data_IF_284871716298
#
_entry.id   IF_284871716298
#
_cell.length_a   1.000
_cell.length_b   1.000
_cell.length_c   1.000
_cell.angle_alpha   90.00
_cell.angle_beta   90.00
_cell.angle_gamma   90.00
#
_symmetry.space_group_name_H-M   'P 1'
#
loop_
_entity.id
_entity.type
_entity.pdbx_description
1 polymer ?
#
# COMPACT_ATOMS: atom_id res chain seq x y z
N UNK A 1 -1.04 -6.81 -3.25
CA UNK A 1 -0.15 -6.06 -2.00
C UNK A 1 1.29 -5.89 -2.29
N UNK A 2 1.93 -7.27 -2.69
CA UNK A 2 3.40 -6.79 -2.86
C UNK A 2 3.98 -5.33 -3.90
N UNK A 3 3.26 -5.42 -5.08
CA UNK A 3 3.56 -4.94 -6.38
C UNK A 3 3.88 -3.65 -5.99
N UNK A 4 1.99 -3.13 -4.99
CA UNK A 4 1.90 -1.96 -5.14
C UNK A 4 2.67 -0.93 -3.98
N UNK A 5 3.47 -2.16 -2.86
CA UNK A 5 4.63 -1.83 -1.80
C UNK A 5 5.62 -1.34 -2.69
N UNK A 6 6.28 -2.19 -4.01
CA UNK A 6 7.52 -1.67 -5.23
C UNK A 6 7.02 -0.49 -5.74
N UNK A 7 5.49 -0.26 -5.65
CA UNK A 7 4.77 1.02 -6.60
C UNK A 7 5.20 2.30 -5.80
N UNK A 8 4.90 2.19 -4.17
CA UNK A 8 5.48 3.31 -2.77
C UNK A 8 6.86 3.57 -3.02
N UNK A 9 7.82 2.36 -3.42
CA UNK A 9 9.47 2.28 -3.32
C UNK A 9 9.46 3.63 -4.36
N UNK A 10 8.96 2.96 -5.95
CA UNK A 10 9.56 3.76 -6.77
C UNK A 10 9.07 5.18 -7.37
N UNK A 11 7.99 5.32 -6.36
CA UNK A 11 6.87 6.43 -6.56
C UNK A 11 6.34 6.70 -7.91
N UNK A 12 5.81 5.28 -8.18
CA UNK A 12 5.03 5.06 -9.30
C UNK A 12 3.55 5.44 -8.95
N UNK A 13 2.77 6.79 -9.11
CA UNK A 13 1.40 6.78 -9.14
C UNK A 13 0.94 6.60 -9.59
N UNK A 14 1.02 6.41 -11.14
CA UNK A 14 -0.05 5.78 -12.13
C UNK A 14 -0.01 4.46 -11.84
N UNK A 15 1.32 3.13 -11.44
CA UNK A 15 0.63 2.12 -11.10
C UNK A 15 -0.25 2.22 -9.55
N UNK A 16 0.02 2.68 -8.76
CA UNK A 16 -0.93 3.11 -7.41
C UNK A 16 -2.45 3.25 -7.61
N UNK A 17 -2.83 4.84 -8.50
CA UNK A 17 -4.04 4.77 -9.05
C UNK A 17 -4.66 3.41 -9.85
N UNK A 18 -4.09 2.93 -10.89
CA UNK A 18 -5.00 2.01 -11.96
C UNK A 18 -4.98 0.90 -10.87
N UNK A 19 -4.46 0.38 -10.03
CA UNK A 19 -4.96 -0.89 -8.90
C UNK A 19 -5.36 -0.54 -7.66
N UNK A 20 -5.70 0.65 -7.57
CA UNK A 20 -6.95 1.56 -7.08
C UNK A 20 -8.29 1.46 -6.98
N UNK A 21 -9.02 1.28 -5.97
CA UNK A 21 -10.48 1.10 -6.61
C UNK A 21 -11.26 2.74 -7.01
N UNK A 22 -11.75 2.48 -7.66
CA UNK A 22 -12.02 4.44 -8.53
C UNK A 22 -12.43 4.77 -6.51
N UNK A 23 -13.42 4.02 -6.50
CA UNK A 23 -14.30 5.14 -5.19
C UNK A 23 -13.13 5.53 -4.19
N UNK A 24 -12.26 5.00 -3.72
CA UNK A 24 -11.76 5.18 -2.71
C UNK A 24 -10.86 5.71 -2.59
N UNK A 25 -9.59 5.97 -4.00
CA UNK A 25 -9.39 6.31 -4.42
C UNK A 25 -9.00 8.20 -4.57
N UNK A 26 -7.87 8.38 -3.18
CA UNK A 26 -7.90 9.75 -3.07
C UNK A 26 -7.25 10.12 -4.19
N UNK A 27 -7.94 11.94 -4.05
CA UNK A 27 -7.54 13.11 -5.55
C UNK A 27 -6.39 13.08 -5.29
N UNK A 28 -5.66 13.11 -4.15
CA UNK A 28 -4.17 13.04 -4.18
C UNK A 28 -2.80 12.44 -3.54
N UNK A 29 -2.09 11.89 -4.12
CA UNK A 29 -1.43 10.74 -3.54
C UNK A 29 -0.23 11.52 -2.96
N UNK A 30 0.19 11.40 -1.46
CA UNK A 30 1.55 12.12 -0.90
C UNK A 30 2.61 10.83 -0.79
N UNK A 31 3.43 11.06 -2.60
CA UNK A 31 4.03 10.17 -2.59
C UNK A 31 5.29 10.88 -2.82
N UNK A 32 5.32 12.12 -2.48
CA UNK A 32 6.81 13.23 -2.22
C UNK A 32 7.00 13.30 -0.82
N UNK A 33 8.64 13.43 -0.87
CA UNK A 33 9.01 13.39 0.20
C UNK A 33 8.85 15.23 0.71
N UNK A 34 9.06 15.45 1.80
CA UNK A 34 8.71 16.75 2.50
C UNK A 34 10.32 17.41 2.14
N UNK A 35 11.04 17.83 2.46
CA UNK A 35 11.74 18.71 2.33
C UNK A 35 12.87 18.65 3.44
N UNK A 36 14.00 17.75 2.90
CA UNK A 36 14.99 17.38 3.75
C UNK A 36 14.52 15.49 4.38
N UNK A 37 13.25 15.30 4.22
CA UNK A 37 12.61 13.88 4.25
C UNK A 37 12.45 13.04 3.54
N UNK A 38 13.66 12.26 2.85
CA UNK A 38 13.39 11.31 2.29
C UNK A 38 12.67 10.43 2.63
N UNK A 39 11.96 9.50 2.11
CA UNK A 39 11.14 8.37 2.61
C UNK A 39 12.22 7.38 2.15
N UNK A 40 12.75 6.16 2.73
CA UNK A 40 13.50 4.94 2.57
C UNK A 40 12.74 4.25 2.88
N UNK A 41 12.19 3.16 2.35
CA UNK A 41 11.33 1.79 2.49
C UNK A 41 12.12 0.55 2.98
N UNK A 42 12.35 0.41 4.27
CA UNK A 42 13.39 -0.64 4.66
C UNK A 42 12.92 -2.37 4.09
N UNK A 43 11.63 -2.32 4.18
CA UNK A 43 11.25 -3.98 3.77
C UNK A 43 9.80 -3.79 3.76
N UNK A 44 9.06 -5.02 3.70
CA UNK A 44 7.71 -5.63 3.64
C UNK A 44 7.33 -6.62 3.90
N UNK A 45 7.10 -7.41 4.93
CA UNK A 45 6.26 -8.08 5.72
C UNK A 45 4.63 -8.77 5.40
N UNK A 46 4.55 -9.89 4.19
CA UNK A 46 3.42 -10.02 4.39
C UNK A 46 2.98 -11.21 5.63
N UNK A 47 1.67 -11.16 6.93
CA UNK A 47 1.76 -11.95 7.74
C UNK A 47 0.69 -12.93 7.37
N UNK A 48 -0.47 -12.35 6.22
CA UNK A 48 -1.64 -13.12 6.33
C UNK A 48 -2.26 -12.60 4.78
N UNK A 49 -2.36 -13.79 4.07
CA UNK A 49 -3.62 -13.61 2.89
C UNK A 49 -4.50 -14.48 3.48
N UNK A 50 -6.08 -13.94 2.99
CA UNK A 50 -7.10 -14.23 3.09
C UNK A 50 -8.42 -14.09 2.05
N UNK A 51 -8.35 -15.06 1.36
CA UNK A 51 -9.64 -14.83 0.75
C UNK A 51 -11.20 -14.75 1.44
N UNK A 52 -11.59 -14.03 1.00
CA UNK A 52 -13.10 -13.42 1.47
C UNK A 52 -14.06 -13.26 1.01
N UNK A 53 -13.85 -13.98 -0.17
CA UNK A 53 -14.85 -14.15 -0.94
C UNK A 53 -14.62 -14.61 -2.67
N UNK A 54 -15.96 -14.49 -3.59
CA UNK A 54 -14.77 -14.93 -5.05
C UNK A 54 -13.98 -14.10 -5.59
N UNK A 55 -14.42 -12.91 -5.65
CA UNK A 55 -13.60 -11.84 -5.83
C UNK A 55 -13.35 -11.11 -4.96
N UNK A 56 -13.30 -11.09 -3.82
CA UNK A 56 -12.28 -10.71 -2.66
C UNK A 56 -11.89 -10.60 -1.74
N UNK A 57 -10.19 -10.33 -1.14
CA UNK A 57 -9.26 -10.71 -0.43
C UNK A 57 -8.64 -9.68 0.62
N UNK A 58 -8.01 -10.51 1.56
CA UNK A 58 -7.51 -9.41 3.04
C UNK A 58 -6.12 -9.63 2.63
N UNK A 59 -5.28 -8.68 3.19
CA UNK A 59 -3.67 -8.78 3.28
C UNK A 59 -3.54 -8.25 4.55
N UNK A 60 -2.76 -8.76 5.18
CA UNK A 60 -2.05 -8.26 6.55
C UNK A 60 -0.51 -8.00 6.22
N UNK A 61 -0.02 -6.65 6.45
CA UNK A 61 0.96 -6.82 6.26
C UNK A 61 1.94 -5.94 7.47
N UNK A 62 3.40 -5.79 7.40
CA UNK A 62 4.27 -4.95 7.81
C UNK A 62 4.86 -4.14 6.97
N UNK A 63 4.68 -2.98 6.80
CA UNK A 63 6.00 -1.92 5.67
C UNK A 63 6.77 -1.35 7.05
N UNK A 64 8.22 -1.55 6.37
CA UNK A 64 9.04 -1.00 7.62
C UNK A 64 9.18 0.43 6.54
N UNK A 65 9.60 1.79 6.66
CA UNK A 65 10.46 2.79 6.48
C UNK A 65 11.02 4.24 7.51
N UNK A 66 12.10 4.91 6.91
CA UNK A 66 12.16 5.47 7.50
C UNK A 66 11.82 7.17 6.61
N UNK A 67 11.44 8.32 7.23
CA UNK A 67 11.91 9.40 6.81
C UNK A 67 13.05 10.20 7.45
N UNK A 68 13.76 10.54 6.39
CA UNK A 68 14.89 11.73 6.96
C UNK A 68 15.86 11.18 7.78
N UNK A 69 16.38 11.61 8.99
CA UNK A 69 17.35 10.83 9.88
C UNK A 69 16.20 10.75 10.86
N UNK A 70 15.20 10.54 11.37
CA UNK A 70 13.86 9.64 12.14
C UNK A 70 14.89 8.35 12.19
N UNK A 71 14.17 7.71 13.43
CA UNK A 71 13.98 6.40 13.68
C UNK A 71 12.94 6.19 12.52
N UNK A 72 13.11 4.44 12.43
CA UNK A 72 12.16 3.22 11.45
C UNK A 72 11.19 3.63 12.04
N UNK A 73 10.22 3.28 11.24
CA UNK A 73 8.15 3.18 11.57
C UNK A 73 7.87 1.98 11.11
N UNK A 74 7.20 1.04 12.02
CA UNK A 74 6.76 0.53 11.49
C UNK A 74 5.22 0.38 11.40
N UNK A 75 4.54 0.21 9.87
CA UNK A 75 3.02 0.61 9.69
C UNK A 75 2.43 -1.25 9.89
N UNK A 76 1.72 -1.48 10.59
CA UNK A 76 1.24 -2.77 10.24
C UNK A 76 -0.58 -2.47 9.90
N UNK A 77 -0.76 -3.08 8.89
CA UNK A 77 -2.19 -2.49 8.14
C UNK A 77 -3.26 -4.09 7.74
N UNK A 78 -3.59 -3.84 8.31
CA UNK A 78 -4.99 -5.04 6.96
C UNK A 78 -5.87 -4.23 5.67
N UNK A 79 -5.25 -4.60 4.73
CA UNK A 79 -5.98 -3.84 3.18
C UNK A 79 -6.98 -5.26 2.74
N UNK A 80 -7.95 -4.92 2.47
CA UNK A 80 -9.31 -5.19 1.95
C UNK A 80 -8.76 -5.03 -0.03
N UNK A 81 -9.08 -6.08 -0.46
CA UNK A 81 -8.66 -6.00 -1.80
C UNK A 81 -9.79 -6.43 -2.70
N UNK A 82 -10.87 -6.04 -3.54
CA UNK A 82 -11.38 -6.76 -4.50
C UNK A 82 -11.39 -6.79 -6.26
N UNK A 83 -11.84 -7.60 -7.11
CA UNK A 83 -11.41 -8.33 -8.12
C UNK A 83 -12.39 -7.73 -9.16
N UNK A 84 -11.96 -7.09 -9.89
CA UNK A 84 -13.14 -6.26 -11.09
C UNK A 84 -12.07 -6.48 -12.28
N UNK A 85 -13.13 -6.92 -13.12
CA UNK A 85 -12.45 -7.17 -14.90
C UNK A 85 -11.09 -7.83 -14.66
N UNK A 86 -11.31 -9.26 -13.98
CA UNK A 86 -9.95 -9.49 -13.62
C UNK A 86 -8.71 -9.24 -12.90
N UNK A 87 -8.86 -7.81 -12.50
CA UNK A 87 -7.61 -7.39 -11.98
C UNK A 87 -7.76 -7.24 -10.48
N UNK A 88 -7.31 -7.04 -9.63
CA UNK A 88 -6.93 -7.23 -8.31
C UNK A 88 -6.96 -5.38 -7.73
N UNK A 89 -7.82 -4.54 -7.25
CA UNK A 89 -7.86 -3.40 -6.90
C UNK A 89 -8.07 -3.19 -5.17
N UNK A 90 -6.90 -2.27 -4.74
CA UNK A 90 -7.11 -2.13 -3.42
C UNK A 90 -8.56 -1.17 -2.95
N UNK A 91 -9.10 -1.48 -1.95
CA UNK A 91 -10.08 -0.61 -1.67
C UNK A 91 -10.06 0.19 -0.16
N UNK A 92 -9.05 -0.77 0.59
CA UNK A 92 -8.86 0.19 1.78
C UNK A 92 -8.25 -0.47 2.68
N UNK A 93 -7.67 -0.23 4.08
CA UNK A 93 -7.55 -0.60 5.06
C UNK A 93 -7.24 -0.25 6.37
N UNK A 94 -7.15 -1.14 7.19
CA UNK A 94 -6.98 -0.29 8.67
C UNK A 94 -5.83 -0.66 9.49
N UNK A 95 -5.20 0.33 10.19
CA UNK A 95 -4.15 0.68 10.49
C UNK A 95 -4.28 -0.26 11.98
N UNK A 96 -3.32 -1.27 12.62
CA UNK A 96 -2.97 -2.05 13.55
C UNK A 96 -1.94 -1.23 14.36
#
# INVERSE_FOLDING_TARGET
MRSRYTAYVMKDEAYLRASWHPDTCPAELQLQDALGARTVWLGLTVKRHAVTGADSAEVEFIARYRSGGAAAVKLHEISRFVRSDGRWLYLDGIHR
#
